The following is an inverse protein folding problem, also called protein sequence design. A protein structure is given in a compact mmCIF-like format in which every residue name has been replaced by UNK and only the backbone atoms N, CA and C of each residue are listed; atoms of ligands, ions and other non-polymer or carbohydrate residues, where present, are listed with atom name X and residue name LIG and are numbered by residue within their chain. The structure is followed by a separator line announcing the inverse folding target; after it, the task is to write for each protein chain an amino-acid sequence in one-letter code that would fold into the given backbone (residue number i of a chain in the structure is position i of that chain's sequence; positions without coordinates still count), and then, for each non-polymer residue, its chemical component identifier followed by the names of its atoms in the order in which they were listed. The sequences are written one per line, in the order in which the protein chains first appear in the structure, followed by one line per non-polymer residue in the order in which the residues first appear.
data_IF_070554682092
#
_entry.id   IF_070554682092
#
_cell.length_a   1.000
_cell.length_b   1.000
_cell.length_c   1.000
_cell.angle_alpha   90.00
_cell.angle_beta   90.00
_cell.angle_gamma   90.00
#
_symmetry.space_group_name_H-M   'P 1'
#
loop_
_entity.id
_entity.type
_entity.pdbx_description
1 polymer ?
#
# COMPACT_ATOMS: atom_id res chain seq x y z
N UNK A 1 26.23 -21.43 76.68
CA UNK A 1 26.47 -21.03 76.05
C UNK A 1 25.63 -22.36 74.44
N UNK A 2 24.38 -21.75 74.69
CA UNK A 2 24.02 -21.17 73.59
C UNK A 2 23.20 -21.45 72.30
N UNK A 3 22.21 -22.36 72.37
CA UNK A 3 21.37 -22.91 71.33
C UNK A 3 21.10 -22.08 70.19
N UNK A 4 21.26 -22.42 68.96
CA UNK A 4 21.45 -21.69 68.00
C UNK A 4 20.65 -22.14 66.93
N UNK A 5 19.29 -22.19 67.03
CA UNK A 5 18.51 -23.04 65.63
C UNK A 5 18.50 -22.47 64.13
N UNK A 6 18.28 -23.08 63.33
CA UNK A 6 18.85 -22.60 62.20
C UNK A 6 17.09 -22.63 61.74
N UNK A 7 16.58 -22.38 61.62
CA UNK A 7 15.19 -22.00 60.98
C UNK A 7 15.26 -22.37 59.67
N UNK A 8 14.40 -23.64 59.20
CA UNK A 8 14.20 -23.56 57.18
C UNK A 8 12.89 -22.69 57.07
N UNK A 9 13.62 -21.65 56.54
CA UNK A 9 12.17 -20.83 55.49
C UNK A 9 12.03 -21.55 54.21
N UNK A 10 10.74 -22.08 54.64
CA UNK A 10 10.10 -22.60 53.22
C UNK A 10 10.16 -21.71 52.27
N UNK A 11 10.94 -21.84 51.06
CA UNK A 11 10.17 -21.14 49.73
C UNK A 11 8.97 -21.45 49.74
N UNK A 12 8.03 -20.09 49.98
CA UNK A 12 6.90 -20.08 49.51
C UNK A 12 6.74 -19.63 48.25
N UNK A 13 6.56 -21.02 47.22
CA UNK A 13 5.88 -20.62 45.93
C UNK A 13 4.98 -19.50 46.26
N UNK A 14 5.52 -18.55 45.17
CA UNK A 14 4.77 -17.14 44.80
C UNK A 14 2.88 -17.93 44.51
N UNK A 15 2.09 -18.19 45.38
CA UNK A 15 0.94 -18.53 45.20
C UNK A 15 0.42 -17.49 43.74
N UNK A 16 0.19 -18.01 43.04
CA UNK A 16 -0.50 -17.69 41.80
C UNK A 16 -2.13 -16.99 41.42
N UNK A 17 -2.54 -16.31 43.09
CA UNK A 17 -3.86 -15.49 43.15
C UNK A 17 -4.17 -14.57 42.85
N UNK A 18 -3.04 -14.00 41.28
CA UNK A 18 -3.30 -12.64 39.95
C UNK A 18 -4.25 -13.13 39.60
N UNK A 19 -3.97 -14.34 38.31
CA UNK A 19 -4.64 -14.78 37.78
C UNK A 19 -5.42 -15.11 37.46
N UNK A 20 -6.29 -15.92 38.63
CA UNK A 20 -7.85 -15.91 39.16
C UNK A 20 -8.57 -14.49 39.20
N UNK A 21 -8.54 -13.37 39.14
CA UNK A 21 -8.97 -12.25 39.66
C UNK A 21 -9.18 -11.38 38.29
N UNK A 22 -8.37 -12.09 37.07
CA UNK A 22 -8.67 -11.01 35.50
C UNK A 22 -9.46 -11.93 34.77
N UNK A 23 -9.93 -13.45 35.69
CA UNK A 23 -11.33 -14.01 34.97
C UNK A 23 -12.41 -12.85 34.89
N UNK A 24 -12.61 -12.37 33.95
CA UNK A 24 -13.57 -11.29 33.78
C UNK A 24 -14.69 -12.33 33.24
N UNK A 25 -16.13 -12.54 34.49
CA UNK A 25 -17.20 -13.05 33.92
C UNK A 25 -17.51 -12.45 32.67
N UNK A 26 -18.35 -13.23 31.70
CA UNK A 26 -19.17 -12.46 30.70
C UNK A 26 -20.70 -11.76 31.36
N UNK A 27 -20.45 -10.65 31.32
CA UNK A 27 -21.93 -10.30 32.11
C UNK A 27 -22.87 -9.62 31.48
N UNK A 28 -22.78 -10.21 29.79
CA UNK A 28 -24.30 -10.08 28.83
C UNK A 28 -24.20 -11.60 28.63
N UNK A 29 -25.38 -11.22 27.75
CA UNK A 29 -25.52 -12.44 26.62
C UNK A 29 -24.78 -12.75 25.72
N UNK A 30 -24.10 -13.67 25.66
CA UNK A 30 -23.27 -14.14 24.52
C UNK A 30 -23.69 -15.75 24.35
N UNK A 31 -24.32 -15.78 23.43
CA UNK A 31 -24.96 -16.94 22.96
C UNK A 31 -24.00 -17.98 21.76
N UNK A 32 -23.25 -19.09 22.36
CA UNK A 32 -22.57 -19.92 21.74
C UNK A 32 -22.32 -19.63 20.05
N UNK A 33 -21.48 -19.64 19.18
CA UNK A 33 -21.68 -19.41 17.97
C UNK A 33 -21.92 -21.05 17.53
N UNK A 34 -21.70 -21.85 18.32
CA UNK A 34 -21.88 -23.26 17.71
C UNK A 34 -23.02 -24.31 17.69
N UNK A 35 -23.60 -24.05 19.08
CA UNK A 35 -25.28 -24.52 19.79
C UNK A 35 -25.77 -23.40 20.28
N UNK A 36 -25.81 -22.06 20.57
CA UNK A 36 -26.70 -21.15 20.86
C UNK A 36 -26.88 -21.15 22.42
N UNK A 37 -26.38 -21.57 23.02
CA UNK A 37 -25.95 -21.56 24.40
C UNK A 37 -25.69 -20.38 25.05
N UNK A 38 -26.45 -19.83 26.22
CA UNK A 38 -25.91 -18.58 26.75
C UNK A 38 -24.79 -18.66 27.69
N UNK A 39 -23.89 -18.17 26.99
CA UNK A 39 -22.06 -18.17 27.91
C UNK A 39 -22.10 -16.99 29.16
N UNK A 40 -23.29 -16.60 29.61
CA UNK A 40 -23.62 -15.59 30.36
C UNK A 40 -22.90 -16.30 31.42
N UNK A 41 -22.16 -15.57 32.59
CA UNK A 41 -21.34 -16.02 33.81
C UNK A 41 -19.88 -16.84 33.66
N UNK A 42 -19.68 -17.36 32.57
CA UNK A 42 -18.58 -18.18 32.35
C UNK A 42 -17.29 -17.45 32.04
N UNK A 43 -16.27 -17.60 32.45
CA UNK A 43 -14.84 -16.86 31.96
C UNK A 43 -14.79 -16.93 30.98
N UNK A 44 -13.76 -16.39 29.99
CA UNK A 44 -13.69 -15.62 28.88
C UNK A 44 -12.71 -17.19 28.59
N UNK A 45 -11.99 -17.66 29.47
CA UNK A 45 -10.88 -19.09 29.33
C UNK A 45 -11.60 -20.05 29.39
N UNK A 46 -12.98 -20.56 29.78
CA UNK A 46 -13.57 -21.74 29.59
C UNK A 46 -14.14 -22.18 28.09
N UNK A 47 -14.68 -23.12 28.18
CA UNK A 47 -15.46 -23.76 26.75
C UNK A 47 -17.04 -23.93 27.43
N UNK A 48 -17.55 -24.15 26.00
CA UNK A 48 -18.89 -24.20 26.46
C UNK A 48 -19.25 -25.46 26.66
N UNK A 49 -20.12 -25.22 27.88
CA UNK A 49 -20.65 -26.53 28.45
C UNK A 49 -21.14 -27.31 27.39
N UNK A 50 -22.01 -27.04 26.55
CA UNK A 50 -23.23 -27.89 25.87
C UNK A 50 -22.48 -28.72 24.52
N UNK A 51 -21.00 -27.71 24.08
CA UNK A 51 -20.59 -28.21 23.04
C UNK A 51 -18.93 -28.39 22.62
N UNK A 52 -18.49 -27.71 23.78
CA UNK A 52 -17.16 -27.70 23.84
C UNK A 52 -16.56 -26.70 23.17
N UNK A 53 -16.78 -25.73 22.49
CA UNK A 53 -16.28 -24.64 22.12
C UNK A 53 -15.69 -23.72 22.70
N UNK A 54 -14.75 -23.18 22.95
CA UNK A 54 -13.86 -22.13 23.23
C UNK A 54 -15.04 -20.82 23.92
N UNK A 55 -15.17 -20.52 25.00
CA UNK A 55 -15.51 -19.08 24.69
C UNK A 55 -14.97 -17.86 23.65
N UNK A 56 -13.45 -17.75 24.04
CA UNK A 56 -12.39 -16.73 23.20
C UNK A 56 -13.24 -17.10 21.35
N UNK A 57 -13.65 -18.33 20.88
CA UNK A 57 -13.99 -18.51 19.72
C UNK A 57 -15.07 -17.83 19.56
N UNK A 58 -16.33 -18.13 20.55
CA UNK A 58 -17.58 -17.40 20.05
C UNK A 58 -17.06 -15.81 20.15
N UNK A 59 -16.43 -15.59 21.50
CA UNK A 59 -16.35 -13.68 21.18
C UNK A 59 -16.06 -13.50 19.81
N UNK A 60 -15.04 -14.05 19.47
CA UNK A 60 -14.15 -13.73 18.13
C UNK A 60 -15.24 -13.81 16.96
N UNK A 61 -15.66 -14.85 17.20
CA UNK A 61 -16.66 -15.06 15.90
C UNK A 61 -18.20 -13.97 16.48
N UNK A 62 -17.95 -13.48 17.34
CA UNK A 62 -19.81 -12.83 17.78
C UNK A 62 -19.01 -11.38 17.23
N UNK A 63 -17.71 -10.80 17.86
CA UNK A 63 -17.46 -9.58 17.73
C UNK A 63 -16.95 -9.47 15.98
N UNK A 64 -16.25 -10.24 15.77
CA UNK A 64 -15.89 -9.96 14.52
C UNK A 64 -16.47 -11.28 13.50
N UNK A 65 -17.59 -11.21 12.82
CA UNK A 65 -18.63 -12.19 11.97
C UNK A 65 -17.28 -12.50 10.84
N UNK A 66 -16.43 -11.69 10.21
CA UNK A 66 -15.50 -11.58 9.29
C UNK A 66 -14.15 -12.14 9.62
N UNK A 67 -14.10 -12.86 10.90
CA UNK A 67 -13.06 -13.26 11.20
C UNK A 67 -12.46 -14.79 10.43
N UNK A 68 -13.69 -15.64 9.84
CA UNK A 68 -13.43 -16.76 9.30
C UNK A 68 -12.73 -16.22 7.52
N UNK A 69 -13.33 -15.13 7.11
CA UNK A 69 -12.76 -14.46 5.79
C UNK A 69 -11.26 -14.15 5.94
N UNK A 70 -10.48 -14.07 6.77
CA UNK A 70 -8.87 -13.80 7.62
C UNK A 70 -8.29 -15.23 6.99
N UNK A 71 -8.43 -15.56 5.78
CA UNK A 71 -7.58 -17.00 5.48
C UNK A 71 -5.98 -16.51 5.39
N UNK A 72 -4.99 -17.26 6.27
CA UNK A 72 -4.01 -17.42 6.28
C UNK A 72 -3.14 -16.95 5.09
N UNK A 73 -2.02 -15.73 4.64
CA UNK A 73 -1.55 -15.33 4.03
C UNK A 73 -0.40 -17.16 3.66
N UNK A 74 -0.05 -17.06 2.45
CA UNK A 74 0.91 -18.43 2.39
C UNK A 74 2.52 -17.73 2.45
N UNK A 75 2.94 -17.11 2.19
CA UNK A 75 4.28 -16.41 2.58
C UNK A 75 4.29 -15.21 2.77
N UNK A 76 3.79 -14.19 4.36
CA UNK A 76 3.43 -13.48 4.78
C UNK A 76 4.60 -12.48 4.86
N UNK A 77 5.98 -12.50 4.60
CA UNK A 77 7.20 -12.03 4.96
C UNK A 77 7.27 -11.59 3.17
N UNK A 78 7.14 -12.50 2.49
CA UNK A 78 7.47 -12.11 0.72
C UNK A 78 6.24 -11.29 0.56
N UNK A 79 5.08 -11.52 0.85
CA UNK A 79 3.97 -10.33 0.48
C UNK A 79 4.37 -8.67 1.03
N UNK A 80 4.52 -8.84 2.14
CA UNK A 80 5.24 -7.49 3.13
C UNK A 80 6.65 -7.10 2.30
N UNK A 81 7.61 -7.79 1.95
CA UNK A 81 8.56 -7.55 1.47
C UNK A 81 8.41 -6.39 0.17
N UNK A 82 7.39 -7.75 -0.84
CA UNK A 82 6.58 -6.97 -2.40
C UNK A 82 5.87 -5.93 -2.35
N UNK A 83 5.13 -5.39 -1.05
CA UNK A 83 4.26 -4.18 -0.87
C UNK A 83 4.88 -3.54 -0.65
N UNK A 84 5.76 -3.17 0.19
CA UNK A 84 6.99 -2.67 0.59
C UNK A 84 7.74 -1.64 -0.91
N UNK A 85 8.66 -2.84 -1.44
CA UNK A 85 9.30 -2.46 -2.94
C UNK A 85 8.34 -1.89 -3.74
N UNK A 86 7.08 -2.51 -4.44
CA UNK A 86 5.82 -1.76 -4.90
C UNK A 86 6.38 0.06 -4.44
N UNK A 87 5.78 -0.05 -3.54
CA UNK A 87 5.52 1.75 -3.11
C UNK A 87 6.56 2.63 -2.96
N UNK A 88 7.68 1.82 -2.42
CA UNK A 88 8.92 2.74 -1.71
C UNK A 88 9.49 2.80 -3.53
N UNK A 89 9.64 1.70 -4.16
CA UNK A 89 10.06 2.15 -5.63
C UNK A 89 9.40 2.98 -6.55
N UNK A 90 8.03 3.26 -6.49
CA UNK A 90 7.14 3.60 -7.00
C UNK A 90 7.73 5.51 -6.78
N UNK A 91 7.74 5.68 -5.58
CA UNK A 91 7.98 7.11 -4.57
C UNK A 91 9.55 7.30 -4.93
N UNK A 92 10.65 6.22 -4.98
CA UNK A 92 11.76 6.74 -5.31
C UNK A 92 12.23 7.27 -6.93
N UNK A 93 11.19 6.52 -8.00
CA UNK A 93 10.91 6.61 -9.19
C UNK A 93 10.53 8.23 -9.30
N UNK A 94 9.69 8.47 -8.14
CA UNK A 94 8.82 9.92 -8.30
C UNK A 94 9.71 10.86 -8.16
N UNK A 95 10.67 11.12 -7.02
CA UNK A 95 11.83 11.72 -6.58
C UNK A 95 12.47 12.25 -7.19
N UNK A 96 13.23 10.63 -8.13
CA UNK A 96 14.25 10.61 -9.02
C UNK A 96 13.52 11.66 -10.76
N UNK A 97 12.10 11.35 -10.95
CA UNK A 97 11.96 12.19 -12.47
C UNK A 97 11.82 13.30 -11.47
N UNK A 98 11.77 13.77 -10.42
CA UNK A 98 11.70 15.32 -9.62
C UNK A 98 12.91 16.18 -9.98
N UNK A 99 13.79 15.10 -9.56
CA UNK A 99 15.30 16.06 -9.32
C UNK A 99 15.89 15.70 -10.96
N UNK A 100 15.79 14.75 -11.76
CA UNK A 100 16.36 15.23 -13.14
C UNK A 100 15.16 16.32 -13.87
N UNK A 101 14.19 17.18 -13.52
CA UNK A 101 13.37 18.14 -13.62
C UNK A 101 14.05 19.25 -13.14
N UNK A 102 14.63 19.12 -11.65
CA UNK A 102 14.57 20.25 -10.76
C UNK A 102 16.08 20.72 -11.36
N UNK A 103 16.96 19.43 -12.07
CA UNK A 103 18.08 19.72 -11.94
C UNK A 103 18.50 20.63 -13.49
N UNK A 104 17.54 20.06 -14.13
CA UNK A 104 17.33 20.96 -15.57
C UNK A 104 16.56 22.38 -15.56
N UNK A 105 16.22 22.32 -14.64
CA UNK A 105 15.35 23.93 -14.25
C UNK A 105 16.48 24.88 -13.54
N UNK A 106 16.97 23.91 -12.72
CA UNK A 106 18.23 25.11 -12.42
C UNK A 106 19.69 25.07 -13.17
N UNK A 107 20.20 24.08 -14.11
CA UNK A 107 20.88 24.73 -15.12
C UNK A 107 20.33 25.73 -15.73
N UNK A 108 19.03 25.83 -16.29
CA UNK A 108 18.25 26.79 -17.03
C UNK A 108 18.30 28.35 -16.09
N UNK A 109 18.15 28.12 -14.94
CA UNK A 109 18.35 29.82 -14.61
C UNK A 109 19.30 30.13 -13.91
N UNK A 110 20.30 28.83 -13.53
CA UNK A 110 21.46 29.30 -12.56
C UNK A 110 22.86 29.14 -13.37
N UNK A 111 22.51 28.19 -14.51
CA UNK A 111 23.96 27.64 -15.24
C UNK A 111 25.11 27.23 -14.83
N UNK A 112 24.12 26.17 -13.81
CA UNK A 112 24.63 24.59 -12.88
C UNK A 112 24.67 23.74 -13.72
N UNK A 113 25.69 23.11 -14.22
CA UNK A 113 25.78 21.60 -14.62
C UNK A 113 24.91 20.69 -14.49
N UNK A 114 24.13 19.84 -15.02
CA UNK A 114 23.11 19.37 -14.46
C UNK A 114 23.84 17.70 -14.33
N UNK A 115 22.66 17.12 -12.91
CA UNK A 115 23.37 15.82 -12.49
C UNK A 115 22.79 14.82 -13.08
N UNK A 116 23.18 14.63 -14.22
CA UNK A 116 21.87 13.83 -15.42
C UNK A 116 21.92 12.29 -15.40
N UNK A 117 23.28 11.39 -15.40
CA UNK A 117 23.86 10.26 -15.63
C UNK A 117 23.44 9.64 -14.80
N UNK A 118 23.17 9.84 -13.70
CA UNK A 118 22.48 8.38 -12.53
C UNK A 118 21.45 8.63 -12.31
N UNK A 119 20.63 9.75 -12.10
CA UNK A 119 19.41 9.89 -12.03
C UNK A 119 17.93 9.30 -13.04
N UNK A 120 18.63 9.19 -14.16
CA UNK A 120 17.38 8.46 -15.07
C UNK A 120 17.86 7.12 -14.62
N UNK A 121 18.86 6.32 -14.56
CA UNK A 121 18.98 4.99 -14.16
C UNK A 121 18.21 4.70 -12.79
N UNK A 122 18.08 5.56 -12.11
CA UNK A 122 17.85 4.98 -10.57
C UNK A 122 15.89 5.14 -10.91
N UNK A 123 15.59 5.98 -11.50
CA UNK A 123 14.17 6.56 -11.88
C UNK A 123 13.77 5.50 -12.34
N UNK A 124 14.74 4.07 -13.71
CA UNK A 124 13.71 3.29 -14.52
C UNK A 124 14.33 1.98 -13.33
N UNK A 125 15.42 1.81 -12.71
CA UNK A 125 15.63 0.82 -11.51
C UNK A 125 14.66 1.18 -10.60
N UNK A 126 14.03 2.03 -9.96
CA UNK A 126 13.10 1.91 -8.82
C UNK A 126 11.58 1.49 -9.40
N UNK A 127 11.32 1.88 -11.02
CA UNK A 127 10.20 1.48 -11.59
C UNK A 127 10.23 -0.07 -11.81
N UNK A 128 11.50 -0.57 -11.81
CA UNK A 128 11.49 -2.21 -11.99
C UNK A 128 11.96 -2.82 -10.58
N UNK A 129 12.02 -2.01 -9.64
CA UNK A 129 11.71 -2.87 -8.33
C UNK A 129 10.18 -2.85 -8.03
N UNK A 130 9.52 -1.17 -8.56
CA UNK A 130 7.98 -1.19 -7.89
C UNK A 130 7.74 -2.48 -8.56
N UNK A 131 7.89 -2.63 -9.81
CA UNK A 131 7.26 -3.90 -10.96
C UNK A 131 7.28 -5.01 -9.95
N UNK A 132 8.20 -5.58 -9.68
CA UNK A 132 8.61 -6.46 -9.07
C UNK A 132 7.68 -6.95 -7.83
N UNK A 133 7.53 -5.61 -6.85
CA UNK A 133 6.42 -5.72 -5.77
C UNK A 133 5.34 -6.13 -5.98
N UNK A 134 4.84 -5.07 -7.15
CA UNK A 134 3.69 -5.41 -7.64
C UNK A 134 3.51 -7.11 -8.17
N UNK A 135 3.89 -7.58 -8.45
CA UNK A 135 4.00 -9.35 -8.60
C UNK A 135 3.48 -10.37 -7.26
N UNK A 136 3.92 -9.31 -6.25
CA UNK A 136 3.16 -9.75 -5.03
C UNK A 136 1.84 -9.80 -4.48
N UNK A 137 0.74 -8.76 -5.46
CA UNK A 137 -0.43 -8.75 -5.35
C UNK A 137 -1.13 -9.58 -6.65
N UNK A 138 -0.62 -10.46 -7.44
CA UNK A 138 -1.25 -11.24 -8.16
C UNK A 138 -1.73 -12.18 -7.81
N UNK A 139 -1.15 -13.03 -6.56
CA UNK A 139 -2.07 -13.87 -5.72
C UNK A 139 -1.29 -14.13 -4.31
N UNK A 140 -2.11 -13.25 -3.20
CA UNK A 140 -1.95 -12.43 -2.24
C UNK A 140 -1.98 -14.15 -0.95
N UNK A 141 -2.99 -15.12 -1.48
CA UNK A 141 -3.44 -15.96 -0.70
C UNK A 141 -3.78 -16.94 -1.93
N UNK A 142 -4.42 -18.37 -1.24
CA UNK A 142 -4.87 -19.81 -1.82
C UNK A 142 -6.03 -19.05 -2.83
N UNK A 143 -7.05 -17.96 -2.00
CA UNK A 143 -8.36 -18.25 -2.71
C UNK A 143 -9.01 -17.28 -3.47
N UNK A 144 -7.75 -16.75 -4.21
CA UNK A 144 -7.99 -15.47 -4.76
C UNK A 144 -8.85 -16.05 -6.03
N UNK A 145 -9.98 -15.34 -6.41
CA UNK A 145 -10.72 -15.66 -7.50
C UNK A 145 -9.70 -15.58 -9.08
N UNK A 146 -10.06 -16.13 -10.11
CA UNK A 146 -9.19 -15.77 -11.50
C UNK A 146 -9.53 -14.45 -12.08
N UNK A 147 -10.92 -13.74 -12.20
CA UNK A 147 -10.64 -12.81 -12.47
C UNK A 147 -9.96 -11.79 -12.05
N UNK A 148 -9.36 -11.81 -10.50
CA UNK A 148 -8.98 -10.40 -9.44
C UNK A 148 -7.91 -11.30 -10.14
N UNK A 149 -6.90 -12.31 -9.94
CA UNK A 149 -5.61 -12.56 -10.73
C UNK A 149 -5.38 -11.90 -11.70
N UNK A 150 -6.58 -11.85 -12.58
CA UNK A 150 -6.11 -11.47 -14.03
C UNK A 150 -6.31 -10.01 -14.17
N UNK A 151 -7.09 -9.54 -13.77
CA UNK A 151 -6.84 -8.05 -13.46
C UNK A 151 -5.90 -7.42 -12.53
N UNK A 152 -5.34 -8.18 -11.43
CA UNK A 152 -3.71 -7.98 -11.01
C UNK A 152 -2.67 -7.71 -12.20
N UNK A 153 -3.05 -9.24 -12.95
CA UNK A 153 -1.86 -9.16 -13.77
C UNK A 153 -1.49 -8.46 -15.32
N UNK A 154 -2.84 -7.63 -15.57
CA UNK A 154 -3.28 -7.34 -16.36
C UNK A 154 -2.79 -5.75 -15.64
N UNK A 155 -2.79 -4.87 -14.46
CA UNK A 155 -1.98 -4.25 -13.96
C UNK A 155 -0.51 -4.00 -13.56
N UNK A 156 0.03 -5.28 -13.44
CA UNK A 156 1.24 -5.19 -13.50
C UNK A 156 1.94 -5.23 -15.07
N UNK A 157 1.22 -6.01 -15.70
CA UNK A 157 1.30 -5.24 -17.21
C UNK A 157 1.46 -4.26 -17.45
N UNK A 158 0.69 -2.95 -16.97
CA UNK A 158 1.08 -1.66 -17.17
C UNK A 158 2.35 -1.59 -16.93
N UNK A 159 2.90 -1.40 -15.99
CA UNK A 159 4.48 -1.54 -15.33
C UNK A 159 5.28 -1.27 -16.84
N UNK A 160 5.15 -2.57 -18.02
CA UNK A 160 6.04 -2.69 -19.03
C UNK A 160 5.85 -1.05 -19.91
N UNK A 161 4.90 -0.43 -20.62
CA UNK A 161 4.74 0.69 -21.14
C UNK A 161 5.55 1.83 -20.20
N UNK A 162 5.06 1.56 -18.58
CA UNK A 162 5.65 2.68 -17.76
C UNK A 162 7.50 2.68 -17.89
N UNK A 163 7.84 1.48 -17.72
CA UNK A 163 9.69 1.78 -18.03
C UNK A 163 10.01 2.13 -19.21
N UNK A 164 9.01 1.37 -20.29
CA UNK A 164 9.66 1.84 -21.09
C UNK A 164 9.78 2.86 -21.69
N UNK A 165 8.47 4.06 -21.97
CA UNK A 165 8.39 4.98 -22.27
C UNK A 165 8.80 6.28 -21.02
N UNK A 166 9.00 5.85 -19.99
CA UNK A 166 10.10 6.96 -19.22
C UNK A 166 11.51 6.61 -19.13
N UNK A 167 12.09 5.23 -19.97
CA UNK A 167 13.51 5.51 -20.86
C UNK A 167 13.37 6.15 -21.71
N UNK A 168 12.54 5.97 -23.10
CA UNK A 168 12.20 6.70 -24.26
C UNK A 168 12.28 8.62 -23.55
N UNK A 169 11.73 9.08 -23.22
CA UNK A 169 11.53 10.25 -22.53
C UNK A 169 12.92 10.88 -21.60
N UNK A 170 13.13 9.63 -21.00
CA UNK A 170 14.06 10.23 -20.31
C UNK A 170 15.54 10.26 -20.72
N UNK A 171 15.83 9.45 -21.86
CA UNK A 171 17.12 8.77 -22.13
C UNK A 171 17.26 9.29 -24.23
N UNK A 172 16.08 9.10 -24.48
CA UNK A 172 15.94 9.68 -26.24
C UNK A 172 15.38 11.61 -26.29
N UNK A 173 14.46 11.32 -25.71
CA UNK A 173 13.92 13.11 -25.36
C UNK A 173 14.27 14.18 -25.26
N UNK A 174 14.86 13.49 -23.82
CA UNK A 174 15.07 14.87 -22.50
C UNK A 174 16.29 14.99 -23.02
N UNK A 175 17.30 14.70 -23.38
CA UNK A 175 19.00 15.01 -24.15
C UNK A 175 18.93 15.75 -25.02
N UNK A 176 17.91 15.83 -25.53
CA UNK A 176 17.67 16.74 -27.30
C UNK A 176 16.71 17.85 -27.03
N UNK A 177 16.33 17.74 -25.83
CA UNK A 177 15.24 19.05 -25.68
C UNK A 177 14.90 19.23 -24.36
N UNK A 178 16.08 20.12 -23.07
CA UNK A 178 16.32 20.00 -21.67
C UNK A 178 15.46 21.25 -21.33
N UNK A 179 15.25 21.78 -21.85
CA UNK A 179 14.62 23.29 -21.03
C UNK A 179 12.64 22.90 -21.62
N UNK A 180 12.02 22.28 -20.87
CA UNK A 180 10.72 22.13 -20.80
C UNK A 180 9.80 23.33 -20.34
N UNK A 181 10.65 24.09 -19.52
CA UNK A 181 9.36 25.46 -19.06
C UNK A 181 10.41 26.49 -19.78
N UNK A 182 11.27 26.56 -20.18
CA UNK A 182 12.35 28.30 -20.57
C UNK A 182 11.75 28.11 -22.39
N UNK A 183 10.99 27.21 -22.78
CA UNK A 183 10.71 27.81 -24.14
C UNK A 183 9.09 27.18 -24.98
N UNK A 184 8.15 28.09 -24.88
CA UNK A 184 6.95 26.80 -24.97
C UNK A 184 7.03 26.97 -26.60
N UNK A 185 7.43 27.30 -27.53
CA UNK A 185 7.45 26.59 -28.88
C UNK A 185 8.16 25.15 -29.38
N UNK A 186 9.26 24.60 -28.11
CA UNK A 186 10.20 23.52 -28.28
C UNK A 186 9.54 22.19 -27.61
N UNK A 187 8.18 22.12 -27.24
CA UNK A 187 7.89 20.81 -26.78
C UNK A 187 7.50 19.96 -27.78
N UNK A 188 8.23 18.85 -28.28
CA UNK A 188 8.48 17.93 -29.30
C UNK A 188 6.98 16.79 -28.98
N UNK A 189 6.33 16.77 -29.99
CA UNK A 189 4.76 16.41 -30.18
C UNK A 189 4.97 14.93 -29.57
N UNK A 190 6.55 14.48 -29.93
CA UNK A 190 6.57 12.74 -29.02
C UNK A 190 6.35 12.61 -27.83
N UNK A 191 7.01 13.38 -27.29
CA UNK A 191 7.22 13.83 -25.95
C UNK A 191 5.64 13.90 -24.71
N UNK A 192 4.60 14.66 -25.85
CA UNK A 192 3.20 14.67 -25.24
C UNK A 192 2.62 13.14 -25.34
N UNK A 193 2.78 12.84 -26.17
CA UNK A 193 2.14 11.27 -27.02
C UNK A 193 2.53 10.39 -25.73
N UNK A 194 4.28 10.22 -25.36
CA UNK A 194 4.64 9.50 -24.32
C UNK A 194 4.22 9.16 -22.98
N UNK A 195 3.88 11.12 -22.72
CA UNK A 195 3.54 11.08 -21.00
C UNK A 195 1.75 10.29 -21.10
N UNK A 196 0.88 11.03 -22.03
CA UNK A 196 -0.13 10.36 -22.38
C UNK A 196 -0.10 8.54 -22.25
N UNK A 197 0.91 8.32 -22.89
CA UNK A 197 0.66 6.57 -22.63
C UNK A 197 1.06 6.26 -21.26
N UNK A 198 2.59 6.95 -20.55
CA UNK A 198 2.25 6.76 -18.94
C UNK A 198 1.44 7.38 -18.68
N UNK A 199 0.77 8.01 -18.52
CA UNK A 199 -0.48 8.52 -17.56
C UNK A 199 -1.38 7.10 -17.78
N UNK A 200 -2.12 6.71 -18.75
CA UNK A 200 -2.85 5.87 -18.90
C UNK A 200 -2.41 4.35 -18.42
N UNK A 201 -1.15 4.34 -18.53
CA UNK A 201 -0.48 3.06 -17.97
C UNK A 201 -0.84 3.16 -16.53
N UNK A 202 -0.26 4.20 -15.74
CA UNK A 202 -0.80 4.36 -14.31
C UNK A 202 -1.60 4.24 -14.00
N UNK A 203 -2.76 4.92 -14.61
CA UNK A 203 -4.15 4.90 -14.30
C UNK A 203 -4.68 3.00 -14.09
N UNK A 204 -4.11 2.60 -15.27
CA UNK A 204 -4.43 1.31 -15.76
C UNK A 204 -3.89 0.11 -14.59
N UNK A 205 -2.33 0.41 -14.16
CA UNK A 205 -1.26 -0.29 -13.08
C UNK A 205 -2.55 -0.08 -11.77
N UNK A 206 -3.07 1.73 -11.60
CA UNK A 206 -3.72 1.28 -10.26
C UNK A 206 -5.19 0.77 -9.82
N UNK A 207 -5.66 1.36 -10.87
CA UNK A 207 -7.00 0.96 -11.03
C UNK A 207 -7.43 -1.08 -10.85
N UNK A 208 -6.57 -1.55 -11.60
CA UNK A 208 -6.36 -3.12 -11.83
C UNK A 208 -5.54 -4.04 -10.36
N UNK A 209 -4.71 -2.69 -10.16
CA UNK A 209 -3.99 -3.68 -8.74
C UNK A 209 -4.88 -3.14 -7.73
N UNK A 210 -5.84 -2.50 -7.82
CA UNK A 210 -6.78 -2.10 -6.25
C UNK A 210 -7.55 -3.47 -6.14
N UNK A 211 -8.01 -3.87 -6.18
CA UNK A 211 -9.13 -5.20 -5.63
C UNK A 211 -8.09 -6.04 -4.50
N UNK A 212 -7.29 -6.20 -5.64
CA UNK A 212 -6.19 -7.32 -4.54
C UNK A 212 -5.76 -6.42 -3.18
N UNK A 213 -5.42 -5.31 -4.01
CA UNK A 213 -4.30 -4.23 -2.44
C UNK A 213 -5.62 -3.86 -1.65
N UNK A 214 -6.88 -3.55 -1.58
CA UNK A 214 -8.33 -3.63 -0.84
C UNK A 214 -8.45 -4.51 -0.04
N UNK A 215 -8.21 -5.87 -0.67
CA UNK A 215 -8.62 -7.20 0.10
C UNK A 215 -7.33 -8.13 0.86
N UNK A 216 -6.46 -7.63 0.94
CA UNK A 216 -5.15 -7.44 1.47
C UNK A 216 -5.24 -5.98 2.96
N UNK A 217 -5.61 -5.13 2.69
CA UNK A 217 -5.57 -4.24 3.74
C UNK A 217 -7.10 -4.49 4.05
N UNK A 218 -8.19 -5.05 3.79
CA UNK A 218 -9.60 -5.48 4.64
C UNK A 218 -9.27 -6.56 5.76
N UNK A 219 -8.15 -7.11 5.60
CA UNK A 219 -7.33 -8.23 6.69
C UNK A 219 -7.23 -7.12 7.95
N UNK A 220 -6.99 -5.74 7.80
CA UNK A 220 -6.29 -5.13 9.00
C UNK A 220 -7.64 -4.70 9.94
N UNK A 221 -7.60 -5.14 11.08
CA UNK A 221 -8.46 -4.70 12.02
C UNK A 221 -8.30 -3.18 11.58
N UNK A 222 -7.12 -2.59 11.34
CA UNK A 222 -6.96 -1.18 11.42
C UNK A 222 -8.12 -0.30 10.35
N UNK A 223 -8.22 -1.00 9.63
CA UNK A 223 -9.28 -1.02 8.31
C UNK A 223 -10.76 -0.77 8.62
N UNK A 224 -10.71 -1.73 9.72
CA UNK A 224 -12.19 -2.05 10.18
C UNK A 224 -12.77 -1.07 10.88
N UNK A 225 -11.82 -1.04 12.40
CA UNK A 225 -11.99 0.19 12.96
C UNK A 225 -12.45 1.49 12.67
N UNK A 226 -11.95 1.53 11.19
CA UNK A 226 -12.52 3.29 10.36
C UNK A 226 -11.63 4.58 11.00
N UNK A 227 -10.46 4.10 11.43
CA UNK A 227 -9.44 4.79 12.33
C UNK A 227 -8.45 5.27 11.44
N UNK A 228 -8.11 4.48 10.30
CA UNK A 228 -7.61 4.66 8.59
C UNK A 228 -8.43 5.68 7.46
N UNK A 229 -8.18 7.05 7.12
CA UNK A 229 -8.50 7.63 6.19
C UNK A 229 -8.44 6.91 5.11
N UNK A 230 -9.11 6.29 4.44
CA UNK A 230 -9.09 5.44 2.78
C UNK A 230 -8.17 6.46 1.93
N UNK A 231 -7.46 6.89 1.83
CA UNK A 231 -6.85 7.91 0.30
C UNK A 231 -6.75 6.67 -0.88
N UNK A 232 -8.01 6.70 -1.22
CA UNK A 232 -8.09 5.80 -2.53
C UNK A 232 -7.09 5.45 -3.68
N UNK A 233 -6.99 4.46 -4.35
CA UNK A 233 -5.83 4.58 -5.16
C UNK A 233 -6.89 4.78 -6.81
N UNK A 234 -8.14 5.23 -6.42
CA UNK A 234 -8.24 6.38 -7.37
C UNK A 234 -8.07 7.93 -7.36
N UNK A 235 -7.75 8.36 -6.12
CA UNK A 235 -7.08 9.86 -6.23
C UNK A 235 -6.02 9.80 -7.04
N UNK A 236 -4.84 8.53 -6.63
CA UNK A 236 -3.84 8.80 -7.87
C UNK A 236 -3.90 8.50 -9.27
N UNK A 237 -5.23 7.83 -9.87
CA UNK A 237 -5.65 7.53 -11.25
C UNK A 237 -6.12 9.24 -11.27
N UNK A 238 -6.51 9.87 -10.84
CA UNK A 238 -7.62 10.90 -10.76
C UNK A 238 -5.94 12.34 -11.25
N UNK A 239 -5.34 12.16 -9.90
CA UNK A 239 -3.79 12.81 -10.45
C UNK A 239 -3.11 12.71 -11.53
N UNK A 240 -2.97 11.41 -12.23
CA UNK A 240 -2.75 11.16 -13.39
C UNK A 240 -3.26 11.55 -14.76
N UNK A 241 -4.85 11.49 -14.44
CA UNK A 241 -5.55 11.81 -15.02
C UNK A 241 -5.78 13.57 -15.33
N UNK A 242 -5.58 14.39 -14.42
CA UNK A 242 -5.00 16.00 -14.58
C UNK A 242 -4.26 16.08 -15.20
N UNK A 243 -2.68 15.67 -15.11
CA UNK A 243 -1.56 15.48 -15.79
C UNK A 243 -1.31 15.30 -17.38
N UNK A 244 -2.64 14.26 -17.61
CA UNK A 244 -2.66 13.56 -18.70
C UNK A 244 -3.48 14.68 -19.48
N UNK A 245 -4.74 15.55 -19.11
CA UNK A 245 -5.49 16.70 -19.72
C UNK A 245 -4.18 17.27 -20.18
N UNK A 246 -3.25 18.16 -19.11
CA UNK A 246 -2.38 18.97 -19.55
C UNK A 246 -1.11 18.16 -21.01
N UNK A 247 -1.30 17.23 -20.93
CA UNK A 247 -0.58 16.51 -22.38
C UNK A 247 -1.62 17.04 -23.63
N UNK A 248 -2.49 16.20 -23.33
CA UNK A 248 -3.52 16.42 -24.58
C UNK A 248 -3.65 18.27 -24.82
N UNK A 249 -3.67 19.07 -24.18
CA UNK A 249 -3.89 20.18 -24.60
C UNK A 249 -2.52 20.32 -25.22
N UNK A 250 -1.16 20.21 -24.65
CA UNK A 250 -0.44 20.70 -25.71
C UNK A 250 -0.18 19.76 -27.12
N UNK A 251 -1.23 18.74 -27.26
CA UNK A 251 -1.20 18.37 -28.44
C UNK A 251 -2.06 18.68 -29.46
N UNK A 252 -3.22 19.71 -28.87
CA UNK A 252 -4.36 21.00 -29.42
C UNK A 252 -3.59 22.12 -30.11
N UNK A 253 -2.33 22.42 -29.19
CA UNK A 253 -1.69 23.61 -29.03
C UNK A 253 -1.67 24.16 -30.41
N UNK A 254 -0.67 23.56 -31.38
CA UNK A 254 -0.37 23.75 -32.59
C UNK A 254 -1.52 24.09 -33.60
N UNK A 255 -2.81 23.73 -33.35
CA UNK A 255 -3.69 23.94 -34.18
C UNK A 255 -4.46 25.13 -33.45
N UNK A 256 -3.74 25.57 -32.65
CA UNK A 256 -4.66 27.37 -32.06
C UNK A 256 -4.01 28.61 -32.37
N UNK A 257 -4.60 29.28 -32.93
CA UNK A 257 -4.16 31.06 -33.53
C UNK A 257 -3.45 31.80 -31.90
N UNK A 258 -2.00 32.17 -32.57
CA UNK A 258 -0.64 33.09 -31.61
C UNK A 258 -1.65 33.23 -30.54
N UNK A 259 -2.53 33.98 -30.28
CA UNK A 259 -2.66 34.55 -29.12
C UNK A 259 -3.41 33.17 -27.91
N UNK A 260 -4.03 32.27 -28.87
CA UNK A 260 -4.70 31.44 -28.30
C UNK A 260 -3.85 30.64 -27.17
N UNK A 261 -2.52 30.15 -28.28
CA UNK A 261 -1.15 29.49 -27.99
C UNK A 261 -0.74 29.35 -26.47
N UNK A 262 -0.12 30.48 -26.53
CA UNK A 262 0.54 31.26 -25.01
C UNK A 262 -0.29 30.81 -23.81
N UNK A 263 -1.72 31.09 -23.85
CA UNK A 263 -2.54 30.73 -22.82
C UNK A 263 -3.14 28.96 -22.45
N UNK A 264 -3.15 28.34 -23.68
CA UNK A 264 -2.99 27.05 -23.80
C UNK A 264 -1.85 26.56 -23.08
N UNK A 265 -0.64 26.71 -23.85
CA UNK A 265 0.53 26.29 -22.95
C UNK A 265 0.74 26.77 -21.25
N UNK A 266 0.58 27.23 -20.91
CA UNK A 266 0.20 28.00 -19.58
C UNK A 266 -0.59 27.24 -18.84
N UNK A 267 -1.82 26.89 -19.37
CA UNK A 267 -3.06 26.19 -18.87
C UNK A 267 -2.36 24.52 -18.59
N UNK A 268 -1.85 24.16 -19.92
CA UNK A 268 -1.61 23.07 -19.77
C UNK A 268 -0.23 22.22 -18.75
N UNK A 269 0.77 23.40 -18.62
CA UNK A 269 2.04 23.39 -18.04
C UNK A 269 1.51 23.14 -16.68
N UNK A 270 0.46 24.21 -16.19
CA UNK A 270 -0.21 24.29 -14.70
C UNK A 270 -0.99 22.78 -14.47
N UNK A 271 -1.70 22.16 -15.67
CA UNK A 271 -2.35 20.85 -14.72
C UNK A 271 -0.86 19.63 -14.87
N UNK A 272 -0.38 19.49 -15.94
CA UNK A 272 0.93 19.29 -15.93
C UNK A 272 1.78 18.82 -14.01
N UNK A 273 1.81 19.86 -14.13
CA UNK A 273 2.73 20.42 -12.73
C UNK A 273 1.73 20.09 -11.46
N UNK A 274 0.46 20.37 -11.30
CA UNK A 274 -0.49 20.13 -10.62
C UNK A 274 -0.42 18.59 -10.47
N UNK A 275 -1.29 18.14 -11.51
CA UNK A 275 -0.97 16.44 -11.12
C UNK A 275 -0.17 15.61 -10.94
N UNK A 276 1.49 15.80 -11.08
CA UNK A 276 2.32 15.35 -11.51
C UNK A 276 3.16 15.50 -9.82
N UNK A 277 2.47 16.34 -9.17
CA UNK A 277 2.34 16.95 -7.61
C UNK A 277 1.50 16.31 -7.14
N UNK A 278 0.39 16.24 -7.07
CA UNK A 278 -0.84 15.43 -6.44
C UNK A 278 -0.48 13.75 -6.61
N UNK A 279 -0.18 13.48 -8.13
CA UNK A 279 -0.08 11.71 -7.73
C UNK A 279 1.79 11.60 -7.06
N UNK A 280 2.47 12.53 -6.64
CA UNK A 280 3.52 12.43 -5.88
C UNK A 280 3.23 12.14 -4.07
N UNK A 281 2.32 12.90 -3.83
CA UNK A 281 1.86 13.02 -2.52
C UNK A 281 0.82 11.69 -2.59
N UNK A 282 -0.35 11.54 -3.52
CA UNK A 282 -0.59 10.31 -3.56
C UNK A 282 0.34 8.79 -3.23
N UNK A 283 1.05 8.71 -4.16
CA UNK A 283 1.95 7.45 -4.21
C UNK A 283 3.23 7.65 -3.02
N UNK A 284 3.15 8.67 -2.09
CA UNK A 284 3.55 8.82 -0.24
C UNK A 284 2.41 9.05 0.46
N UNK A 285 1.57 8.53 0.39
CA UNK A 285 0.23 8.30 1.28
C UNK A 285 0.38 6.94 1.22
N UNK A 286 0.15 6.20 0.00
CA UNK A 286 0.26 4.91 -0.03
C UNK A 286 1.30 4.13 0.70
N UNK A 287 2.08 5.04 0.72
CA UNK A 287 3.80 4.64 1.17
C UNK A 287 3.77 4.26 2.50
N UNK A 288 2.99 5.70 3.20
CA UNK A 288 2.97 5.38 4.42
C UNK A 288 1.62 4.35 4.48
N UNK A 289 0.80 4.32 3.94
CA UNK A 289 -0.16 3.46 4.64
C UNK A 289 0.39 1.68 4.44
N UNK A 290 0.99 1.23 3.65
CA UNK A 290 2.07 0.25 3.55
C UNK A 290 2.94 -0.23 4.67
N UNK A 291 3.33 1.25 4.79
CA UNK A 291 4.44 1.51 6.13
C UNK A 291 3.64 0.33 7.26
N UNK A 292 2.62 1.46 7.06
CA UNK A 292 1.33 1.23 8.71
C UNK A 292 1.21 -0.13 8.88
N UNK A 293 0.91 -1.16 7.72
CA UNK A 293 0.14 -1.97 7.35
C UNK A 293 1.45 -3.68 7.35
N UNK A 294 2.60 -2.61 7.30
CA UNK A 294 3.99 -4.28 7.11
C UNK A 294 3.94 -5.22 8.43
N UNK A 295 3.62 -4.89 9.45
CA UNK A 295 3.45 -5.41 11.08
C UNK A 295 2.60 -5.96 10.43
N UNK A 296 1.10 -5.90 10.84
CA UNK A 296 0.18 -6.65 10.20
C UNK A 296 -0.26 -7.60 9.32
N UNK A 297 0.60 -7.52 8.64
CA UNK A 297 0.67 -8.53 7.37
C UNK A 297 1.86 -9.82 7.79
N UNK A 298 2.60 -9.18 8.12
CA UNK A 298 3.76 -9.72 8.89
C UNK A 298 3.18 -10.92 9.82
N UNK A 299 2.50 -10.31 11.03
CA UNK A 299 2.22 -10.96 11.66
C UNK A 299 0.88 -12.51 11.37
N UNK A 300 1.64 -13.54 12.33
CA UNK A 300 1.18 -14.77 11.46
C UNK A 300 -1.09 -14.67 11.46
N UNK A 301 -1.62 -14.98 11.23
CA UNK A 301 -3.47 -15.20 11.10
C UNK A 301 -3.46 -15.69 12.58
N UNK A 302 -4.03 -15.10 13.59
CA UNK A 302 -4.44 -16.08 14.78
C UNK A 302 -5.83 -16.92 14.15
N UNK A 303 -4.94 -18.18 13.96
CA UNK A 303 -6.38 -19.71 13.38
C UNK A 303 -7.24 -19.66 14.69
N UNK A 304 -8.33 -19.98 14.49
CA UNK A 304 -8.96 -20.44 15.25
C UNK A 304 -8.26 -21.41 15.79
N UNK A 305 -7.63 -22.32 15.20
CA UNK A 305 -6.45 -23.32 15.72
C UNK A 305 -5.91 -23.23 16.71
N UNK A 306 -5.34 -21.93 16.93
CA UNK A 306 -3.84 -21.86 17.98
C UNK A 306 -4.86 -21.10 18.99
N UNK A 307 -6.46 -21.25 18.86
CA UNK A 307 -7.18 -21.07 20.33
C UNK A 307 -7.25 -22.19 20.92
N UNK A 308 -7.18 -23.50 20.17
CA UNK A 308 -7.85 -24.65 20.47
C UNK A 308 -6.78 -25.42 20.96
N UNK A 309 -5.34 -25.17 20.70
CA UNK A 309 -3.75 -25.85 21.03
C UNK A 309 -3.57 -25.21 22.54
N UNK A 310 -3.81 -24.28 22.56
CA UNK A 310 -3.51 -23.84 24.40
C UNK A 310 -3.90 -24.52 25.10
N UNK A 311 -5.56 -24.93 24.94
CA UNK A 311 -5.74 -25.59 26.01
C UNK A 311 -5.68 -27.30 26.51
N UNK A 312 -4.58 -28.08 25.49
CA UNK A 312 -4.13 -29.53 26.16
C UNK A 312 -2.89 -28.99 26.46
N UNK A 313 -2.09 -27.49 27.14
CA UNK A 313 -1.09 -27.45 28.24
C UNK A 313 -1.12 -26.73 28.76
#
# INVERSE_FOLDING_TARGET
MSEGGVTSRDAEAPTDRGSAEIARELTGDLPCARCGYNLRGLSILDVCAECGLPIKATILALVDPQADELKAIDHPRLVQAGLLAWMAGAFVACLAVWAVRGSALASDMLGIPPLQWHLPAVAIGAMIVSMLGALTLVRPHRDVRLPDRLRAMAGVACYFPIIVVSWLILYRVDPGHPSVYGNPTLVPLERAVFRIILDVSIIGAALWLRPNALHLAHRSVLVRSGRVDRQPMTALAAASGVAMGGDVLHLVMPYAGSALSDLIYLIAAALIAVGSFLLTVGVFSLLMDVWRLRQLIAAPGIGLTDIFDETER
#
